data_IF_780312309167
#
_entry.id   IF_780312309167
#
_cell.length_a   1.000
_cell.length_b   1.000
_cell.length_c   1.000
_cell.angle_alpha   90.00
_cell.angle_beta   90.00
_cell.angle_gamma   90.00
#
_symmetry.space_group_name_H-M   'P 1'
#
loop_
_entity.id
_entity.type
_entity.pdbx_description
1 polymer ?
#
# COMPACT_ATOMS: atom_id res chain seq x y z
N UNK A 1 -44.87 26.50 22.72
CA UNK A 1 -43.51 26.27 23.38
C UNK A 1 -42.76 26.79 23.34
N UNK A 2 -41.91 28.05 23.96
CA UNK A 2 -40.75 28.79 24.26
C UNK A 2 -39.44 28.05 23.06
N UNK A 3 -39.02 29.35 22.35
CA UNK A 3 -37.92 30.23 22.40
C UNK A 3 -36.98 29.98 23.72
N UNK A 4 -35.90 30.55 23.44
CA UNK A 4 -34.92 31.39 22.66
C UNK A 4 -33.40 30.89 23.34
N UNK A 5 -32.19 31.18 22.43
CA UNK A 5 -30.83 31.96 22.88
C UNK A 5 -30.46 31.57 24.06
N UNK A 6 -29.47 31.20 24.63
CA UNK A 6 -28.12 31.84 24.97
C UNK A 6 -26.80 30.88 25.11
N UNK A 7 -25.92 31.26 24.16
CA UNK A 7 -24.90 32.28 24.63
C UNK A 7 -23.69 32.02 25.35
N UNK A 8 -22.98 31.90 25.04
CA UNK A 8 -21.80 32.48 25.90
C UNK A 8 -21.05 31.06 27.02
N UNK A 9 -20.02 30.95 27.20
CA UNK A 9 -19.20 30.64 28.40
C UNK A 9 -18.33 29.74 28.56
N UNK A 10 -16.96 29.99 27.78
CA UNK A 10 -16.00 29.23 27.90
C UNK A 10 -15.75 29.24 29.27
N UNK A 11 -14.98 28.08 29.82
CA UNK A 11 -14.77 28.16 31.07
C UNK A 11 -13.45 26.73 30.86
N UNK A 12 -12.22 27.23 31.11
CA UNK A 12 -11.23 26.36 31.14
C UNK A 12 -10.70 25.47 32.66
N UNK A 13 -10.00 24.45 32.11
CA UNK A 13 -9.18 23.79 33.57
C UNK A 13 -10.20 22.50 33.54
N UNK A 14 -9.38 21.41 32.98
CA UNK A 14 -8.82 19.90 33.54
C UNK A 14 -9.70 20.03 35.03
N UNK A 15 -10.32 18.93 34.31
CA UNK A 15 -11.45 18.58 35.36
C UNK A 15 -10.93 17.23 34.95
N UNK A 16 -10.34 16.36 35.78
CA UNK A 16 -10.06 14.77 36.24
C UNK A 16 -11.42 14.47 36.98
N UNK A 17 -12.24 14.19 36.19
CA UNK A 17 -13.66 13.88 36.88
C UNK A 17 -13.61 11.76 36.90
N UNK A 18 -13.55 11.58 38.41
CA UNK A 18 -13.10 9.81 38.45
C UNK A 18 -14.59 9.24 38.45
N UNK A 19 -15.49 9.12 37.05
CA UNK A 19 -16.06 8.18 36.66
C UNK A 19 -15.76 7.47 35.42
N UNK A 20 -15.05 6.51 35.85
CA UNK A 20 -15.19 5.09 35.06
C UNK A 20 -15.56 5.61 33.61
N UNK A 21 -14.23 6.21 32.42
CA UNK A 21 -14.67 6.20 31.29
C UNK A 21 -13.67 5.36 30.83
N UNK A 22 -14.14 4.51 29.95
CA UNK A 22 -13.11 3.41 29.57
C UNK A 22 -13.10 4.18 27.87
N UNK A 23 -12.17 4.94 28.48
CA UNK A 23 -11.54 5.62 27.11
C UNK A 23 -10.85 4.12 26.45
N UNK A 24 -12.12 3.88 25.73
CA UNK A 24 -11.29 3.42 24.26
C UNK A 24 -10.76 4.92 23.10
N UNK A 25 -9.68 4.17 23.48
CA UNK A 25 -8.23 5.12 22.47
C UNK A 25 -8.52 4.42 21.32
N UNK A 26 -9.41 4.81 20.68
CA UNK A 26 -9.40 4.88 18.83
C UNK A 26 -8.04 5.15 18.91
N UNK A 27 -7.35 4.13 17.74
CA UNK A 27 -5.57 3.96 17.25
C UNK A 27 -5.39 5.03 16.18
N UNK A 28 -5.44 6.79 16.57
CA UNK A 28 -5.18 7.53 15.56
C UNK A 28 -4.37 6.69 14.66
N UNK A 29 -4.91 6.30 13.33
CA UNK A 29 -3.85 6.16 12.49
C UNK A 29 -2.89 7.48 11.59
N UNK A 30 -2.17 7.72 12.44
CA UNK A 30 -1.27 8.74 12.11
C UNK A 30 -1.05 8.35 10.56
N UNK A 31 -1.82 9.18 9.50
CA UNK A 31 -1.73 9.05 7.65
C UNK A 31 -0.59 10.42 7.93
N UNK A 32 0.54 10.00 8.07
CA UNK A 32 1.67 11.03 7.73
C UNK A 32 1.07 11.58 5.84
N UNK A 33 0.41 12.41 5.34
CA UNK A 33 0.32 13.35 4.21
C UNK A 33 1.56 13.12 3.42
N UNK A 34 1.58 11.71 2.52
CA UNK A 34 2.73 11.68 1.91
C UNK A 34 2.12 12.59 0.70
N UNK A 35 2.83 13.42 -0.19
CA UNK A 35 2.50 14.01 -1.35
C UNK A 35 2.29 13.48 -2.12
N UNK A 36 0.94 13.17 -2.52
CA UNK A 36 0.70 12.46 -3.28
C UNK A 36 0.24 12.74 -4.52
N UNK A 37 0.92 13.40 -4.95
CA UNK A 37 1.02 13.33 -6.28
C UNK A 37 1.59 11.74 -6.99
N UNK A 38 0.65 11.66 -8.16
CA UNK A 38 0.44 10.35 -8.34
C UNK A 38 1.64 9.27 -7.91
N UNK A 39 1.45 8.17 -6.69
CA UNK A 39 2.48 7.36 -7.00
C UNK A 39 2.95 6.31 -7.76
N UNK A 40 3.81 5.66 -8.41
CA UNK A 40 4.40 4.84 -9.81
C UNK A 40 4.84 4.12 -9.26
N UNK A 41 4.09 3.01 -9.32
CA UNK A 41 4.13 1.43 -8.33
C UNK A 41 4.70 0.44 -9.50
N UNK A 42 5.08 -0.45 -9.61
CA UNK A 42 5.62 -1.36 -10.66
C UNK A 42 5.44 -2.79 -9.56
N UNK A 43 4.13 -3.44 -9.76
CA UNK A 43 3.38 -4.79 -9.05
C UNK A 43 4.49 -5.79 -10.04
N UNK A 44 5.63 -6.57 -9.74
CA UNK A 44 6.13 -7.84 -10.56
C UNK A 44 5.28 -8.79 -10.39
N UNK A 45 5.67 -9.91 -10.97
CA UNK A 45 4.95 -11.14 -10.61
C UNK A 45 5.68 -11.78 -9.61
N UNK A 46 4.57 -12.53 -8.66
CA UNK A 46 4.88 -13.09 -7.97
C UNK A 46 5.47 -14.53 -7.74
N UNK A 47 5.77 -15.24 -6.74
CA UNK A 47 6.54 -16.57 -7.44
C UNK A 47 6.36 -17.42 -6.30
N UNK A 48 5.92 -19.00 -6.78
CA UNK A 48 5.48 -19.87 -5.92
C UNK A 48 6.12 -20.90 -6.01
N UNK A 49 7.04 -21.22 -4.66
CA UNK A 49 7.24 -22.38 -4.87
C UNK A 49 6.69 -23.98 -4.89
N UNK A 50 5.21 -23.70 -4.46
CA UNK A 50 4.57 -24.65 -4.10
C UNK A 50 4.54 -25.88 -5.34
N UNK A 51 5.14 -26.84 -4.87
CA UNK A 51 4.54 -28.01 -6.20
C UNK A 51 3.56 -28.21 -6.68
N UNK A 52 2.21 -28.46 -5.71
CA UNK A 52 1.01 -28.32 -6.70
C UNK A 52 0.29 -27.43 -6.53
N UNK A 53 0.59 -26.26 -7.18
CA UNK A 53 -0.06 -24.77 -7.75
C UNK A 53 1.19 -23.73 -7.72
N UNK A 54 1.78 -23.88 -9.06
CA UNK A 54 2.78 -23.09 -9.47
C UNK A 54 1.67 -21.49 -9.49
N UNK A 55 0.77 -21.57 -9.95
CA UNK A 55 -0.28 -20.34 -10.68
C UNK A 55 -0.77 -19.48 -9.21
N UNK A 56 -0.16 -19.75 -8.38
CA UNK A 56 -0.61 -19.18 -6.93
C UNK A 56 -0.08 -17.68 -7.29
N UNK A 57 1.17 -17.54 -7.67
CA UNK A 57 1.67 -16.42 -7.61
C UNK A 57 1.03 -15.15 -8.24
N UNK A 58 0.80 -15.74 -9.57
CA UNK A 58 0.45 -15.04 -10.64
C UNK A 58 -1.45 -14.76 -10.32
N UNK A 59 -1.99 -15.76 -9.21
CA UNK A 59 -3.43 -15.42 -8.89
C UNK A 59 -3.32 -13.81 -7.54
N UNK A 60 -2.11 -14.36 -6.80
CA UNK A 60 -1.79 -13.46 -5.87
C UNK A 60 -1.21 -11.82 -6.38
N UNK A 61 -0.67 -11.69 -7.88
CA UNK A 61 -0.40 -10.41 -8.45
C UNK A 61 -1.82 -10.09 -9.38
N UNK A 62 -2.68 -10.45 -9.72
CA UNK A 62 -3.87 -10.48 -9.96
C UNK A 62 -4.66 -9.74 -9.09
N UNK A 63 -4.94 -10.34 -7.96
CA UNK A 63 -5.76 -9.76 -7.20
C UNK A 63 -5.43 -8.37 -6.31
N UNK A 64 -3.66 -8.38 -6.05
CA UNK A 64 -2.92 -7.15 -5.52
C UNK A 64 -3.21 -6.60 -6.38
N UNK A 65 -2.96 -6.43 -7.80
CA UNK A 65 -3.39 -5.25 -9.12
C UNK A 65 -4.71 -5.16 -8.89
N UNK A 66 -5.58 -6.16 -8.93
CA UNK A 66 -7.11 -5.22 -8.76
C UNK A 66 -7.15 -4.73 -7.51
N UNK A 67 -6.57 -4.80 -6.42
CA UNK A 67 -6.50 -3.94 -4.97
C UNK A 67 -5.96 -2.69 -5.44
N UNK A 68 -4.85 -2.73 -5.78
CA UNK A 68 -4.34 -0.84 -5.74
C UNK A 68 -5.00 -0.28 -6.89
N UNK A 69 -5.63 -1.35 -8.21
CA UNK A 69 -6.51 0.25 -9.05
C UNK A 69 -6.90 0.71 -8.64
N UNK A 70 -8.03 0.05 -7.40
CA UNK A 70 -8.68 0.92 -6.85
C UNK A 70 -8.77 2.40 -5.77
N UNK A 71 -7.24 2.13 -5.81
CA UNK A 71 -6.68 3.26 -5.35
C UNK A 71 -6.36 4.76 -5.93
N UNK A 72 -7.45 5.85 -5.37
CA UNK A 72 -7.26 6.58 -6.16
C UNK A 72 -6.03 7.56 -6.50
N UNK A 73 -4.93 7.46 -5.70
CA UNK A 73 -3.46 7.93 -5.62
C UNK A 73 -2.59 7.50 -5.88
N UNK A 74 -2.90 5.68 -6.83
CA UNK A 74 -1.38 5.21 -7.35
C UNK A 74 -1.90 5.21 -8.97
N UNK A 75 -0.62 5.28 -9.85
CA UNK A 75 -0.40 5.04 -10.95
C UNK A 75 0.46 3.63 -11.16
N UNK A 76 -0.46 3.11 -11.46
CA UNK A 76 0.65 1.28 -11.93
C UNK A 76 1.73 1.48 -13.06
N UNK A 77 2.57 1.10 -12.68
CA UNK A 77 3.41 0.46 -14.53
C UNK A 77 2.66 -0.49 -15.33
N UNK A 78 2.27 -0.59 -16.82
CA UNK A 78 1.85 -1.57 -17.37
C UNK A 78 2.71 -2.82 -17.41
N UNK A 79 1.89 -4.04 -17.43
CA UNK A 79 2.65 -5.33 -17.01
C UNK A 79 3.49 -5.43 -18.36
N UNK A 80 3.32 -5.06 -19.33
CA UNK A 80 4.56 -5.54 -20.86
C UNK A 80 5.61 -4.37 -20.62
N UNK A 81 5.18 -3.34 -19.72
CA UNK A 81 7.14 -2.87 -19.68
C UNK A 81 7.45 -3.68 -18.81
N UNK A 82 7.19 -3.78 -17.93
CA UNK A 82 7.76 -4.74 -16.80
C UNK A 82 8.15 -6.11 -17.54
N UNK A 83 7.22 -6.64 -18.26
CA UNK A 83 7.76 -7.90 -18.99
C UNK A 83 9.53 -8.09 -19.46
N UNK A 84 8.75 -6.64 -20.42
CA UNK A 84 10.44 -6.07 -21.36
C UNK A 84 11.28 -6.19 -20.76
N UNK A 85 11.09 -5.45 -19.18
CA UNK A 85 12.45 -4.72 -18.57
C UNK A 85 13.21 -5.98 -17.90
N UNK A 86 12.11 -7.40 -17.15
CA UNK A 86 12.71 -7.78 -16.71
C UNK A 86 13.34 -8.74 -17.86
N UNK A 87 13.10 -9.21 -18.94
CA UNK A 87 13.58 -10.00 -20.12
C UNK A 87 14.63 -9.00 -20.23
N UNK A 88 14.55 -8.11 -20.68
CA UNK A 88 16.14 -7.37 -20.69
C UNK A 88 17.15 -7.42 -19.43
N UNK A 89 17.01 -7.29 -18.49
CA UNK A 89 17.88 -7.75 -17.37
C UNK A 89 17.88 -9.28 -17.18
N UNK A 90 17.38 -10.30 -17.48
CA UNK A 90 18.12 -11.58 -18.01
C UNK A 90 17.17 -12.15 -16.69
N UNK A 91 15.95 -11.23 -15.75
CA UNK A 91 15.55 -11.56 -15.01
C UNK A 91 14.24 -12.45 -15.72
N UNK A 92 14.20 -13.85 -15.06
CA UNK A 92 12.83 -14.61 -16.00
C UNK A 92 11.52 -14.08 -14.62
N UNK A 93 10.55 -14.97 -14.93
CA UNK A 93 9.37 -15.27 -14.44
C UNK A 93 9.15 -15.68 -12.98
N UNK A 94 10.69 -16.04 -12.91
CA UNK A 94 10.97 -16.21 -11.38
C UNK A 94 11.18 -15.05 -10.09
N UNK A 95 10.98 -13.71 -10.71
CA UNK A 95 10.40 -12.39 -9.52
C UNK A 95 11.20 -12.11 -8.49
N UNK A 96 12.25 -13.55 -8.00
CA UNK A 96 13.36 -13.17 -7.28
C UNK A 96 14.33 -12.01 -7.85
N UNK A 97 13.89 -10.91 -7.21
CA UNK A 97 15.12 -9.83 -7.59
C UNK A 97 15.80 -9.72 -6.48
N UNK A 98 17.01 -9.12 -6.29
CA UNK A 98 18.26 -9.03 -5.01
C UNK A 98 17.49 -7.52 -4.86
N UNK A 99 17.88 -6.76 -3.63
CA UNK A 99 17.66 -5.20 -3.30
C UNK A 99 18.34 -4.40 -4.55
N UNK A 100 19.93 -5.26 -4.84
CA UNK A 100 20.56 -3.99 -5.73
C UNK A 100 20.09 -4.12 -6.83
N UNK A 101 19.24 -5.21 -7.37
CA UNK A 101 18.43 -5.08 -8.98
C UNK A 101 17.00 -4.70 -8.86
N UNK A 102 16.50 -4.20 -7.79
CA UNK A 102 15.40 -3.68 -7.52
C UNK A 102 15.56 -1.98 -7.42
N UNK A 103 16.12 -2.13 -7.12
CA UNK A 103 16.50 0.06 -6.93
C UNK A 103 16.88 0.30 -8.79
N UNK A 104 17.12 -0.77 -9.25
CA UNK A 104 17.35 -0.92 -10.93
C UNK A 104 16.57 -0.45 -11.68
N UNK A 105 15.87 -1.82 -11.38
CA UNK A 105 14.68 -2.41 -12.46
C UNK A 105 13.53 -1.06 -11.86
N UNK A 106 13.24 -0.47 -10.90
CA UNK A 106 12.53 0.43 -10.38
C UNK A 106 12.82 2.04 -11.25
N UNK A 107 13.88 2.30 -11.25
CA UNK A 107 14.45 3.40 -12.40
C UNK A 107 14.11 3.48 -13.71
N UNK A 108 14.21 1.74 -14.41
CA UNK A 108 13.71 1.57 -15.81
C UNK A 108 12.69 1.73 -15.83
N UNK A 109 12.05 1.21 -14.72
CA UNK A 109 10.36 1.05 -15.18
C UNK A 109 9.83 2.51 -14.52
N UNK A 110 10.59 3.71 -14.36
CA UNK A 110 9.68 4.56 -13.97
C UNK A 110 9.12 4.85 -12.06
N UNK A 111 9.52 3.80 -11.87
CA UNK A 111 9.02 3.58 -10.16
C UNK A 111 9.06 3.90 -9.30
N UNK A 112 8.51 4.56 -8.34
CA UNK A 112 8.85 4.96 -7.20
C UNK A 112 8.79 3.90 -6.10
N UNK A 113 7.63 3.38 -6.34
CA UNK A 113 7.60 2.14 -5.49
C UNK A 113 7.67 0.26 -6.02
N UNK A 114 8.27 -0.75 -5.53
CA UNK A 114 8.58 -1.91 -6.53
C UNK A 114 8.11 -3.13 -5.55
N UNK A 115 6.97 -3.47 -5.59
CA UNK A 115 6.39 -4.61 -5.01
C UNK A 115 6.53 -5.67 -6.03
N UNK A 116 7.25 -7.15 -4.54
CA UNK A 116 7.48 -8.02 -5.19
C UNK A 116 7.27 -8.92 -4.21
N UNK A 117 7.59 -10.26 -4.36
CA UNK A 117 7.47 -11.17 -3.52
C UNK A 117 7.25 -12.70 -3.95
N UNK A 118 7.59 -13.16 -2.91
CA UNK A 118 7.17 -15.17 -3.13
C UNK A 118 6.55 -15.91 -1.54
N UNK A 119 5.82 -16.94 -2.24
CA UNK A 119 5.06 -17.87 -1.36
C UNK A 119 5.79 -18.69 -0.91
N UNK A 120 6.10 -19.23 -0.34
CA UNK A 120 7.18 -20.24 0.31
C UNK A 120 5.47 -21.04 1.10
N UNK A 121 5.67 -22.28 1.06
CA UNK A 121 4.80 -23.64 1.85
C UNK A 121 5.38 -24.14 2.66
#
# INVERSE_FOLDING_TARGET
MRAEHVLGGIVPGMVVCLSAALVWAEPETTTTKSDAGNLRVALLPFVSDFQGNRDSGALIAEILAARLSVSGSLTMVDRTDIDKILKEQGLGASGAVAADQAARIGRLLGAQLLVTGRTAT
#
